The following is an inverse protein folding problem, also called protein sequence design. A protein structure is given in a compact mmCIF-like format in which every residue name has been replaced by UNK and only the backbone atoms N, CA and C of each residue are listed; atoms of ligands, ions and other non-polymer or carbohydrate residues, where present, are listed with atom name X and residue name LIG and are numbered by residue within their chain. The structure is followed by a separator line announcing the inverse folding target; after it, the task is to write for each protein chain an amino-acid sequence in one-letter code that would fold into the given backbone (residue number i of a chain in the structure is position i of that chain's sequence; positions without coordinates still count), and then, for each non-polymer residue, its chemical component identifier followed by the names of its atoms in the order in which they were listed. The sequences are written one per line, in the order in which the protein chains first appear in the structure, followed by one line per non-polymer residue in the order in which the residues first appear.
data_IF_291589206981
#
_entry.id   IF_291589206981
#
_cell.length_a   1.000
_cell.length_b   1.000
_cell.length_c   1.000
_cell.angle_alpha   90.00
_cell.angle_beta   90.00
_cell.angle_gamma   90.00
#
_symmetry.space_group_name_H-M   'P 1'
#
loop_
_entity.id
_entity.type
_entity.pdbx_description
1 polymer ?
#
# COMPACT_ATOMS: atom_id res chain seq x y z
N UNK A 1 -13.12 -22.81 8.46
CA UNK A 1 -13.41 -21.36 8.53
C UNK A 1 -13.13 -20.89 7.21
N UNK A 2 -13.85 -20.23 6.35
CA UNK A 2 -13.80 -19.81 4.67
C UNK A 2 -11.89 -19.09 5.02
N UNK A 3 -10.72 -18.58 4.65
CA UNK A 3 -10.36 -17.19 4.74
C UNK A 3 -11.00 -16.60 4.17
N UNK A 4 -11.08 -15.87 4.69
CA UNK A 4 -11.55 -14.36 3.67
C UNK A 4 -10.72 -13.89 2.29
N UNK A 5 -10.79 -14.32 1.14
CA UNK A 5 -10.08 -13.31 0.41
C UNK A 5 -9.81 -12.28 0.63
N UNK A 6 -8.11 -11.98 0.91
CA UNK A 6 -7.76 -10.41 0.69
C UNK A 6 -8.47 -9.98 -0.61
N UNK A 7 -9.42 -8.78 -0.62
CA UNK A 7 -9.28 -7.93 -1.34
C UNK A 7 -8.38 -7.05 -1.73
N UNK A 8 -6.94 -6.85 -2.55
CA UNK A 8 -5.86 -6.36 -2.82
C UNK A 8 -6.89 -4.47 -3.21
N UNK A 9 -7.62 -4.77 -3.88
CA UNK A 9 -8.48 -3.10 -4.42
C UNK A 9 -8.94 -2.67 -2.42
N UNK A 10 -9.79 -3.02 -2.06
CA UNK A 10 -10.03 -2.46 -0.68
C UNK A 10 -8.73 -1.97 0.45
N UNK A 11 -7.96 -3.37 -0.12
CA UNK A 11 -6.48 -2.51 0.92
C UNK A 11 -5.82 -1.38 0.32
N UNK A 12 -5.92 -1.30 -0.67
CA UNK A 12 -5.51 -0.21 -2.06
C UNK A 12 -6.25 1.04 -1.60
N UNK A 13 -7.68 0.81 -1.90
CA UNK A 13 -8.08 2.39 -1.05
C UNK A 13 -8.13 2.69 -0.32
N UNK A 14 -8.10 1.48 1.19
CA UNK A 14 -8.17 2.20 2.41
C UNK A 14 -6.82 3.18 2.43
N UNK A 15 -5.29 2.21 1.98
CA UNK A 15 -3.85 3.01 2.11
C UNK A 15 -3.95 3.93 1.76
N UNK A 16 -4.69 3.94 0.29
CA UNK A 16 -4.33 5.47 -0.72
C UNK A 16 -5.36 6.68 -0.38
N UNK A 17 -6.59 6.17 0.20
CA UNK A 17 -7.29 7.66 0.27
C UNK A 17 -6.82 8.18 2.05
N UNK A 18 -6.46 7.17 2.58
CA UNK A 18 -5.65 7.64 3.82
C UNK A 18 -4.32 8.24 3.47
N UNK A 19 -3.72 7.90 2.57
CA UNK A 19 -2.31 9.04 2.28
C UNK A 19 -1.98 10.43 1.96
N UNK A 20 -3.51 10.67 0.98
CA UNK A 20 -3.87 11.88 0.77
C UNK A 20 -3.52 13.01 1.88
N UNK A 21 -2.77 14.16 1.26
CA UNK A 21 -2.44 14.94 2.45
C UNK A 21 -1.56 14.40 3.86
N UNK A 22 -1.54 13.09 3.89
CA UNK A 22 -0.67 12.77 4.96
C UNK A 22 1.22 11.84 4.34
N UNK A 23 1.38 11.96 3.10
CA UNK A 23 2.31 11.61 2.13
C UNK A 23 2.77 12.39 1.09
N UNK A 24 3.64 13.10 1.08
CA UNK A 24 3.70 13.89 -0.35
C UNK A 24 4.36 12.94 -1.37
N UNK A 25 4.40 13.19 -2.70
CA UNK A 25 4.10 12.52 -3.82
C UNK A 25 5.42 12.23 -3.93
N UNK A 26 6.80 12.48 -3.89
CA UNK A 26 8.26 12.11 -3.83
C UNK A 26 8.09 10.80 -3.01
N UNK A 27 7.73 10.59 -1.93
CA UNK A 27 7.37 9.52 -0.66
C UNK A 27 6.59 8.32 -1.37
N UNK A 28 5.57 8.75 -2.04
CA UNK A 28 4.84 7.80 -2.82
C UNK A 28 5.17 7.26 -3.72
N UNK A 29 5.94 7.67 -4.58
CA UNK A 29 6.97 7.28 -6.23
C UNK A 29 7.92 6.48 -5.47
N UNK A 30 8.76 6.91 -4.12
CA UNK A 30 9.89 6.19 -3.94
C UNK A 30 9.32 4.77 -2.95
N UNK A 31 7.92 4.78 -2.56
CA UNK A 31 7.79 3.23 -1.91
C UNK A 31 7.59 2.34 -3.03
N UNK A 32 7.21 2.72 -4.11
CA UNK A 32 7.55 1.92 -5.34
C UNK A 32 8.57 1.58 -5.57
N UNK A 33 9.29 2.59 -6.09
CA UNK A 33 10.79 2.62 -6.65
C UNK A 33 11.70 1.49 -5.84
N UNK A 34 11.44 1.49 -4.41
CA UNK A 34 12.49 0.94 -3.45
C UNK A 34 11.67 -0.78 -3.70
N UNK A 35 10.62 -1.66 -3.62
CA UNK A 35 10.33 -2.33 -4.02
C UNK A 35 10.90 -2.78 -5.05
N UNK A 36 10.38 -2.28 -6.58
CA UNK A 36 11.18 -2.36 -7.42
C UNK A 36 12.16 -2.67 -7.80
N UNK A 37 13.26 -1.85 -6.64
CA UNK A 37 15.11 -1.82 -6.83
C UNK A 37 15.61 -3.18 -6.99
N UNK A 38 14.60 -4.22 -6.56
CA UNK A 38 15.34 -5.30 -6.06
C UNK A 38 14.88 -6.13 -6.96
N UNK A 39 15.56 -7.45 -7.49
CA UNK A 39 14.69 -8.21 -8.56
C UNK A 39 13.85 -9.70 -7.44
N UNK A 40 14.88 -9.82 -5.90
CA UNK A 40 14.74 -10.38 -5.17
C UNK A 40 13.47 -10.23 -4.50
N UNK A 41 12.49 -10.83 -4.58
CA UNK A 41 10.85 -10.44 -3.94
C UNK A 41 11.15 -10.61 -2.48
N UNK A 42 11.80 -11.78 -1.91
CA UNK A 42 11.88 -12.04 -0.38
C UNK A 42 13.04 -9.92 0.29
N UNK A 43 13.79 -10.14 -0.09
CA UNK A 43 14.84 -8.62 -0.45
C UNK A 43 14.40 -7.58 -0.51
N UNK A 44 13.14 -7.29 -1.56
CA UNK A 44 12.86 -6.34 -2.10
C UNK A 44 11.78 -5.88 -0.68
N UNK A 45 10.73 -6.81 -0.41
CA UNK A 45 10.00 -6.50 0.47
C UNK A 45 10.45 -5.84 2.11
N UNK A 46 11.43 -6.75 2.51
CA UNK A 46 12.15 -6.65 3.50
C UNK A 46 12.67 -4.97 3.10
N UNK A 47 13.33 -5.11 2.41
CA UNK A 47 13.77 -3.24 2.45
C UNK A 47 12.72 -2.04 2.15
N UNK A 48 11.48 -2.82 1.90
CA UNK A 48 10.05 -1.58 1.61
C UNK A 48 10.00 -1.82 2.74
N UNK A 49 9.57 -2.58 3.82
CA UNK A 49 9.47 -2.64 5.35
C UNK A 49 10.58 -1.37 6.14
N UNK A 50 11.73 -1.65 6.13
CA UNK A 50 12.52 -0.65 6.82
C UNK A 50 12.39 0.55 5.93
N UNK A 51 12.32 0.41 4.82
CA UNK A 51 11.97 2.01 4.36
C UNK A 51 10.58 2.95 4.69
N UNK A 52 9.65 2.13 4.86
CA UNK A 52 8.19 2.68 5.57
C UNK A 52 8.57 3.00 6.70
N UNK A 53 9.31 2.14 7.66
CA UNK A 53 9.70 2.43 9.00
C UNK A 53 10.37 3.26 8.86
N UNK A 54 11.93 3.95 8.19
CA UNK A 54 12.44 4.53 8.14
C UNK A 54 11.65 6.38 8.09
N UNK A 55 10.40 6.30 7.12
CA UNK A 55 9.70 7.09 6.60
C UNK A 55 9.13 7.77 7.72
N UNK A 56 8.40 6.90 8.60
CA UNK A 56 7.39 6.92 9.56
C UNK A 56 8.15 7.75 10.69
N UNK A 57 9.38 7.38 10.73
CA UNK A 57 10.07 7.89 11.97
C UNK A 57 10.72 9.34 11.81
N UNK A 58 10.67 9.82 10.56
CA UNK A 58 11.49 11.18 10.01
C UNK A 58 10.23 12.00 10.22
N UNK A 59 8.58 11.46 10.05
CA UNK A 59 7.42 11.87 10.05
C UNK A 59 7.42 12.80 8.17
N UNK A 60 7.98 11.79 7.80
CA UNK A 60 7.79 11.63 6.13
C UNK A 60 6.32 11.11 5.49
N UNK A 61 5.96 9.93 6.61
CA UNK A 61 4.72 8.65 6.49
C UNK A 61 3.96 9.49 7.89
N UNK A 62 2.59 9.44 7.79
CA UNK A 62 2.27 9.74 8.87
C UNK A 62 1.85 8.54 9.33
N UNK A 63 1.83 8.30 10.78
CA UNK A 63 2.30 6.95 11.58
C UNK A 63 0.66 6.19 11.81
N UNK A 64 -0.16 6.81 11.49
CA UNK A 64 -2.12 6.00 11.37
C UNK A 64 -1.63 5.76 9.83
N UNK A 65 -0.81 5.90 8.43
CA UNK A 65 -0.98 5.49 7.53
C UNK A 65 0.05 4.52 7.40
N UNK A 66 1.10 4.78 7.88
CA UNK A 66 2.18 3.47 8.25
C UNK A 66 1.81 2.33 8.76
N UNK A 67 0.90 2.72 9.56
CA UNK A 67 -0.03 1.19 10.42
C UNK A 67 -0.61 0.58 9.43
N UNK A 68 -1.22 1.28 9.03
CA UNK A 68 -2.59 0.16 7.99
C UNK A 68 -1.46 -0.08 6.53
N UNK A 69 -0.70 0.12 5.97
CA UNK A 69 0.22 -0.43 4.84
C UNK A 69 1.04 -1.11 5.45
N UNK A 70 1.79 -1.44 7.13
CA UNK A 70 2.43 -2.46 7.50
C UNK A 70 1.47 -3.69 7.53
N UNK A 71 0.27 -3.30 7.98
CA UNK A 71 -0.65 -4.25 8.29
C UNK A 71 -0.91 -4.93 7.31
N UNK A 72 -1.06 -4.51 6.12
CA UNK A 72 -1.29 -4.97 4.81
C UNK A 72 -0.34 -5.48 4.27
N UNK A 73 0.46 -5.01 4.37
CA UNK A 73 2.00 -5.84 3.70
C UNK A 73 2.24 -7.08 4.51
N UNK A 74 2.24 -7.54 6.21
CA UNK A 74 2.38 -8.15 6.87
C UNK A 74 1.49 -9.01 6.58
N UNK A 75 0.48 -8.92 6.54
CA UNK A 75 -0.95 -10.02 5.71
C UNK A 75 -0.31 -10.50 4.10
N UNK A 76 0.42 -9.95 3.48
CA UNK A 76 0.57 -10.04 2.11
C UNK A 76 1.87 -11.38 2.33
N UNK A 77 2.81 -10.95 2.77
CA UNK A 77 3.96 -11.61 3.26
C UNK A 77 4.13 -13.24 3.96
N UNK A 78 2.84 -12.66 4.76
CA UNK A 78 2.39 -14.31 5.12
C UNK A 78 1.58 -15.33 4.42
N UNK A 79 1.07 -14.52 3.22
CA UNK A 79 0.48 -15.58 2.48
C UNK A 79 1.06 -15.95 1.08
N UNK A 80 1.86 -14.99 0.67
CA UNK A 80 2.39 -15.09 -0.50
C UNK A 80 4.17 -15.09 -0.26
N UNK A 81 4.64 -16.09 -1.64
CA UNK A 81 5.88 -16.25 -1.77
C UNK A 81 6.69 -16.30 -3.27
N UNK A 82 7.46 -15.98 -3.42
CA UNK A 82 8.67 -15.65 -4.40
C UNK A 82 7.84 -14.93 -5.41
N UNK A 83 7.23 -15.07 -6.95
CA UNK A 83 6.71 -14.23 -8.09
C UNK A 83 5.51 -13.87 -7.61
N UNK A 84 4.54 -14.63 -6.30
CA UNK A 84 2.92 -14.22 -6.26
C UNK A 84 2.96 -13.07 -5.57
N UNK A 85 4.30 -13.21 -3.97
CA UNK A 85 4.65 -11.74 -3.53
C UNK A 85 4.97 -10.92 -4.17
N UNK A 86 5.75 -10.97 -5.23
CA UNK A 86 6.26 -9.53 -6.03
C UNK A 86 4.79 -8.81 -7.00
N UNK A 87 3.84 -9.96 -7.61
CA UNK A 87 2.66 -9.80 -7.81
C UNK A 87 1.93 -8.72 -6.94
N UNK A 88 1.63 -9.31 -6.21
CA UNK A 88 0.58 -9.10 -5.40
C UNK A 88 1.03 -7.60 -4.71
N UNK A 89 2.28 -7.67 -3.98
CA UNK A 89 2.90 -6.42 -3.94
C UNK A 89 2.84 -4.95 -4.38
N UNK A 90 3.18 -5.29 -6.00
CA UNK A 90 3.27 -4.48 -6.87
C UNK A 90 2.09 -3.91 -7.26
N UNK A 91 1.17 -4.50 -7.32
CA UNK A 91 -0.42 -4.51 -7.50
C UNK A 91 -1.15 -3.84 -6.32
N UNK A 92 -1.34 -4.02 -4.92
CA UNK A 92 -1.29 -3.30 -3.89
C UNK A 92 -0.87 -1.92 -4.34
N UNK A 93 0.72 -1.75 -4.15
CA UNK A 93 1.47 -0.58 -4.56
C UNK A 93 1.06 0.52 -5.05
N UNK A 94 0.62 -0.38 -6.71
CA UNK A 94 0.52 0.67 -8.04
C UNK A 94 -1.07 1.08 -7.36
N UNK A 95 -2.18 0.05 -7.32
CA UNK A 95 -3.30 0.48 -6.79
C UNK A 95 -3.45 1.68 -6.01
N UNK A 96 -2.40 1.51 -4.88
CA UNK A 96 -2.78 2.46 -3.92
C UNK A 96 -2.18 3.88 -4.22
N UNK A 97 -0.92 3.89 -4.89
CA UNK A 97 -0.65 5.36 -5.12
C UNK A 97 -2.01 5.88 -6.46
N UNK A 98 -2.76 5.13 -7.58
CA UNK A 98 -3.93 5.35 -8.32
C UNK A 98 -4.55 6.31 -7.54
N UNK A 99 -5.10 5.18 -6.17
CA UNK A 99 -6.04 6.41 -5.14
C UNK A 99 -5.82 7.23 -4.12
N UNK A 100 -4.79 7.38 -4.32
CA UNK A 100 -4.20 8.21 -3.61
C UNK A 100 -3.94 9.46 -4.53
N UNK A 101 -3.53 9.55 -6.34
CA UNK A 101 -3.72 10.55 -7.38
C UNK A 101 -5.18 10.75 -7.43
N UNK A 102 -6.12 9.85 -6.97
CA UNK A 102 -7.23 10.44 -7.72
C UNK A 102 -8.21 11.57 -6.24
N UNK A 103 -7.69 12.29 -5.53
CA UNK A 103 -7.66 12.89 -4.29
C UNK A 103 -9.14 12.51 -3.23
N UNK A 104 -10.03 10.67 -3.97
CA UNK A 104 -10.55 10.73 -2.81
C UNK A 104 -10.33 10.07 -1.68
N UNK A 105 -10.81 10.58 -0.58
CA UNK A 105 -10.55 10.69 0.99
C UNK A 105 -11.79 9.84 1.48
N UNK A 106 -11.49 9.24 2.75
CA UNK A 106 -12.33 9.09 3.50
C UNK A 106 -13.07 7.82 3.22
N UNK A 107 -12.62 6.60 2.20
CA UNK A 107 -13.43 5.90 1.51
C UNK A 107 -11.78 4.69 2.10
N UNK A 108 -12.97 3.44 2.33
CA UNK A 108 -12.49 2.04 2.91
C UNK A 108 -12.47 0.62 1.97
N UNK A 109 -13.34 0.82 1.23
CA UNK A 109 -13.49 -0.09 0.19
C UNK A 109 -13.77 0.63 -1.25
N UNK A 110 -13.10 -1.00 -2.51
CA UNK A 110 -13.45 0.11 -3.44
C UNK A 110 -15.73 0.49 -4.21
N UNK A 111 -15.96 -0.64 -3.42
CA UNK A 111 -17.49 -0.23 -3.67
C UNK A 111 -17.96 1.71 -3.22
N UNK A 112 -16.78 1.65 -1.67
CA UNK A 112 -17.19 3.38 -1.57
C UNK A 112 -16.30 4.43 -2.39
N UNK A 113 -15.09 3.89 -3.19
CA UNK A 113 -14.35 4.53 -3.85
C UNK A 113 -15.31 4.78 -4.82
N UNK A 114 -16.18 3.53 -5.73
CA UNK A 114 -16.63 3.85 -6.82
C UNK A 114 -18.13 5.22 -6.62
N UNK A 115 -18.79 4.53 -5.30
CA UNK A 115 -20.02 5.42 -5.22
C UNK A 115 -19.36 7.23 -4.71
N UNK A 116 -18.28 7.32 -4.89
CA UNK A 116 -17.72 8.32 -4.61
C UNK A 116 -17.40 9.25 -5.52
N UNK A 117 -16.92 8.67 -6.87
CA UNK A 117 -16.66 8.98 -7.65
C UNK A 117 -18.03 9.26 -8.88
N UNK A 118 -18.83 8.52 -8.32
CA UNK A 118 -20.60 8.65 -9.03
C UNK A 118 -21.58 9.38 -8.24
N UNK A 119 -20.89 9.98 -7.76
CA UNK A 119 -21.66 11.32 -7.17
C UNK A 119 -21.35 12.70 -7.87
#
# INVERSE_FOLDING_TARGET
MGEASIDIYDLAVQAGSKAINRIDKSTMNNIISVFQGNPDADKAFKELILYIARQTGRREIDRSVSRVMLSHLKNMYERYKGDELRENVSRYLTLMKWVYESNVTGVSSFKEFINRLAK
#
